data_IF_618004099766
#
_entry.id   IF_618004099766
#
_cell.length_a   1.000
_cell.length_b   1.000
_cell.length_c   1.000
_cell.angle_alpha   90.00
_cell.angle_beta   90.00
_cell.angle_gamma   90.00
#
_symmetry.space_group_name_H-M   'P 1'
#
loop_
_entity.id
_entity.type
_entity.pdbx_description
1 polymer ?
#
# COMPACT_ATOMS: atom_id res chain seq x y z
N UNK A 1 -7.87 -4.16 5.05
CA UNK A 1 -8.25 -2.88 3.84
C UNK A 1 -7.94 -3.83 2.69
N UNK A 2 -7.23 -4.69 2.55
CA UNK A 2 -7.27 -5.22 1.24
C UNK A 2 -8.03 -5.65 0.36
N UNK A 3 -9.57 -5.66 0.56
CA UNK A 3 -10.59 -5.89 -0.13
C UNK A 3 -11.27 -4.37 -0.90
N UNK A 4 -10.67 -3.47 0.10
CA UNK A 4 -10.81 -2.19 -0.44
C UNK A 4 -10.43 -2.03 -1.78
N UNK A 5 -8.91 -2.02 -1.13
CA UNK A 5 -8.19 -1.32 -2.38
C UNK A 5 -8.20 -2.01 -4.19
N UNK A 6 -8.83 -3.21 -4.07
CA UNK A 6 -9.55 -3.87 -5.46
C UNK A 6 -10.56 -3.30 -5.87
N UNK A 7 -11.49 -2.78 -5.07
CA UNK A 7 -12.77 -2.19 -5.41
C UNK A 7 -12.06 -0.88 -6.02
N UNK A 8 -11.25 0.01 -5.22
CA UNK A 8 -11.00 0.90 -6.38
C UNK A 8 -10.36 1.02 -7.16
N UNK A 9 -9.19 -0.18 -7.57
CA UNK A 9 -8.56 -0.84 -8.92
C UNK A 9 -9.49 -0.76 -9.67
N UNK A 10 -11.05 -1.59 -9.76
CA UNK A 10 -11.94 -1.46 -10.30
C UNK A 10 -12.78 -0.70 -11.19
N UNK A 11 -13.45 0.24 -9.81
CA UNK A 11 -13.73 1.82 -10.15
C UNK A 11 -12.50 2.75 -11.18
N UNK A 12 -11.36 2.45 -10.62
CA UNK A 12 -10.05 3.29 -11.64
C UNK A 12 -10.01 2.84 -13.02
N UNK A 13 -10.49 1.39 -13.32
CA UNK A 13 -10.43 0.63 -14.65
C UNK A 13 -11.59 1.30 -15.66
N UNK A 14 -12.73 2.18 -14.73
CA UNK A 14 -13.77 2.36 -15.57
C UNK A 14 -13.56 3.39 -16.30
N UNK A 15 -12.59 4.55 -15.02
CA UNK A 15 -12.79 5.94 -15.89
C UNK A 15 -11.03 5.75 -16.86
N UNK A 16 -10.23 4.49 -16.84
CA UNK A 16 -9.20 4.79 -17.01
C UNK A 16 -8.82 3.31 -17.95
N UNK A 17 -9.15 3.09 -18.71
CA UNK A 17 -9.19 1.40 -19.84
C UNK A 17 -8.61 1.12 -20.39
N UNK A 18 -7.93 1.88 -20.79
CA UNK A 18 -6.35 1.40 -21.54
C UNK A 18 -4.94 1.26 -20.49
N UNK A 19 -4.96 1.27 -19.10
CA UNK A 19 -4.39 1.23 -18.00
C UNK A 19 -4.57 -0.39 -17.87
N UNK A 20 -3.47 -1.02 -17.73
CA UNK A 20 -3.85 -2.78 -17.38
C UNK A 20 -4.27 -2.77 -15.89
N UNK A 21 -5.69 -3.77 -15.58
CA UNK A 21 -6.22 -3.97 -14.59
C UNK A 21 -4.75 -4.54 -13.63
N UNK A 22 -4.09 -4.74 -13.62
CA UNK A 22 -2.65 -5.53 -13.07
C UNK A 22 -2.45 -4.23 -12.15
N UNK A 23 -1.92 -2.90 -13.31
CA UNK A 23 -1.38 -1.92 -12.73
C UNK A 23 -1.88 -1.21 -11.74
N UNK A 24 -3.33 -0.88 -11.76
CA UNK A 24 -4.37 -0.87 -11.20
C UNK A 24 -4.42 -1.04 -9.43
N UNK A 25 -4.38 -2.50 -9.34
CA UNK A 25 -4.45 -3.19 -8.39
C UNK A 25 -2.88 -2.85 -7.82
N UNK A 26 -1.87 -2.97 -8.70
CA UNK A 26 -0.35 -2.56 -7.57
C UNK A 26 -0.31 -1.11 -7.73
N UNK A 27 -1.04 -0.25 -8.25
CA UNK A 27 -0.77 1.07 -7.73
C UNK A 27 -1.68 1.23 -6.79
N UNK A 28 -3.12 0.45 -6.28
CA UNK A 28 -3.57 0.56 -5.19
C UNK A 28 -3.12 0.06 -3.64
N UNK A 29 -1.82 -0.78 -4.22
CA UNK A 29 -1.68 -1.65 -2.92
C UNK A 29 -0.40 -1.30 -2.89
N UNK A 30 -0.25 -0.38 -3.26
CA UNK A 30 1.82 -0.03 -3.18
C UNK A 30 2.30 -0.17 -2.33
N UNK A 31 1.54 0.42 -1.13
CA UNK A 31 2.28 0.79 0.07
C UNK A 31 2.28 -1.03 1.11
N UNK A 32 1.28 -1.83 0.51
CA UNK A 32 0.91 -3.13 1.44
C UNK A 32 2.22 -4.03 0.73
N UNK A 33 2.20 -4.01 -0.66
CA UNK A 33 3.71 -4.43 -1.28
C UNK A 33 5.32 -3.85 -0.89
N UNK A 34 4.92 -2.69 -0.71
CA UNK A 34 6.85 -2.08 -0.62
C UNK A 34 6.69 -1.98 1.19
N UNK A 35 6.30 -2.44 1.96
CA UNK A 35 5.67 -2.08 3.50
C UNK A 35 6.72 -3.65 4.24
N UNK A 36 6.43 -4.84 3.68
CA UNK A 36 7.48 -6.06 4.06
C UNK A 36 8.77 -6.04 3.38
N UNK A 37 9.42 -5.21 2.99
CA UNK A 37 10.47 -4.80 2.24
C UNK A 37 11.06 -4.10 3.01
N UNK A 38 10.61 -3.17 3.21
CA UNK A 38 10.55 -1.71 4.42
C UNK A 38 10.97 -2.32 6.31
N UNK A 39 9.92 -3.14 6.05
CA UNK A 39 10.27 -4.10 7.40
C UNK A 39 11.69 -4.68 7.56
N UNK A 40 11.50 -5.57 6.44
CA UNK A 40 13.12 -6.30 6.65
C UNK A 40 14.54 -5.79 6.27
N UNK A 41 14.46 -4.93 6.26
CA UNK A 41 15.47 -3.56 6.29
C UNK A 41 15.38 -2.97 7.31
N UNK A 42 14.57 -2.77 8.19
CA UNK A 42 14.43 -2.49 9.76
C UNK A 42 13.99 -0.65 8.91
N UNK A 43 13.92 -0.39 8.05
CA UNK A 43 12.97 1.09 7.72
C UNK A 43 12.05 1.14 8.40
N UNK A 44 11.26 0.75 8.72
CA UNK A 44 10.06 0.34 9.36
C UNK A 44 9.70 -0.04 10.29
N UNK A 45 8.76 -0.32 11.00
CA UNK A 45 8.94 -0.75 12.13
C UNK A 45 7.42 -1.61 12.65
N UNK A 46 7.21 -2.90 13.11
CA UNK A 46 6.17 -3.28 13.59
C UNK A 46 6.49 -4.49 14.52
N UNK A 47 5.95 -4.41 15.77
CA UNK A 47 6.56 -5.22 17.04
C UNK A 47 5.14 -6.62 16.92
N UNK A 48 5.64 -7.95 17.14
CA UNK A 48 4.14 -9.13 17.21
C UNK A 48 4.04 -8.90 18.55
N UNK A 49 2.92 -8.37 19.03
CA UNK A 49 2.12 -8.76 19.97
C UNK A 49 0.93 -9.67 20.10
N UNK A 50 0.99 -11.11 20.54
CA UNK A 50 -0.29 -11.85 20.43
C UNK A 50 -1.28 -11.54 21.04
N UNK A 51 -2.32 -11.50 20.44
CA UNK A 51 -3.84 -10.92 21.16
C UNK A 51 -3.57 -9.52 20.65
N UNK A 52 -2.83 -8.18 20.05
CA UNK A 52 -2.98 -7.30 20.20
C UNK A 52 -4.28 -6.50 19.83
N UNK A 53 -4.70 -7.11 18.35
CA UNK A 53 -6.18 -6.82 18.24
C UNK A 53 -6.96 -8.35 18.01
N UNK A 54 -8.38 -8.19 17.64
CA UNK A 54 -9.01 -9.05 17.41
C UNK A 54 -8.56 -10.35 16.38
N UNK A 55 -8.08 -9.45 15.25
CA UNK A 55 -7.71 -9.99 13.67
C UNK A 55 -6.67 -9.90 13.95
N UNK A 56 -5.53 -9.20 14.02
CA UNK A 56 -4.13 -9.68 14.01
C UNK A 56 -3.13 -8.93 14.95
N UNK A 57 -2.05 -9.87 15.01
CA UNK A 57 -1.14 -9.05 16.09
C UNK A 57 -0.31 -8.20 16.25
N UNK A 58 -0.40 -7.28 15.38
CA UNK A 58 0.90 -6.36 14.71
C UNK A 58 0.24 -4.87 15.31
N UNK A 59 1.39 -4.64 16.12
CA UNK A 59 1.44 -3.66 16.56
C UNK A 59 2.34 -2.48 15.77
N UNK A 60 1.90 -1.74 15.30
CA UNK A 60 2.77 -0.72 14.16
C UNK A 60 3.02 0.37 15.16
N UNK A 61 4.48 0.22 14.50
CA UNK A 61 5.25 1.19 15.68
C UNK A 61 5.73 2.28 15.04
N UNK A 62 6.22 2.42 14.09
CA UNK A 62 6.81 2.91 13.26
C UNK A 62 6.86 2.79 11.74
N UNK A 63 5.40 3.73 10.69
CA UNK A 63 5.56 2.92 9.52
C UNK A 63 5.12 4.47 8.57
N UNK A 64 6.04 5.70 8.63
CA UNK A 64 6.08 6.70 8.19
C UNK A 64 6.26 7.06 6.34
N UNK A 65 6.42 5.52 5.97
CA UNK A 65 7.16 5.95 4.55
C UNK A 65 6.05 5.32 3.29
N UNK A 66 5.64 3.80 3.98
CA UNK A 66 4.20 3.14 3.39
C UNK A 66 2.58 3.96 3.48
N UNK A 67 2.46 4.32 4.58
CA UNK A 67 1.24 4.43 5.28
C UNK A 67 0.68 6.45 5.98
N UNK A 68 2.03 6.96 5.78
CA UNK A 68 1.65 8.50 5.95
C UNK A 68 1.20 9.01 4.18
N UNK A 69 0.26 9.95 4.78
CA UNK A 69 -1.06 10.91 3.56
C UNK A 69 0.70 11.24 2.78
N UNK A 70 1.87 11.93 2.74
CA UNK A 70 2.37 12.37 2.34
C UNK A 70 2.94 11.34 1.53
N UNK A 71 4.04 10.20 2.34
CA UNK A 71 4.69 8.78 1.47
C UNK A 71 4.04 8.71 0.36
N UNK A 72 2.98 8.33 0.69
CA UNK A 72 1.38 8.03 -0.18
C UNK A 72 1.13 8.88 -1.47
N UNK A 73 0.99 9.69 -1.12
CA UNK A 73 0.86 11.05 -2.27
C UNK A 73 2.13 11.01 -3.26
N UNK A 74 3.54 11.14 -2.71
CA UNK A 74 5.14 10.57 -3.08
C UNK A 74 4.96 9.30 -4.15
N UNK A 75 4.54 8.35 -3.32
CA UNK A 75 4.36 7.32 -4.04
C UNK A 75 3.27 6.77 -5.58
N UNK A 76 2.77 7.13 -5.16
CA UNK A 76 1.46 7.76 -6.66
C UNK A 76 2.17 8.31 -7.30
N UNK A 77 2.38 9.76 -7.28
CA UNK A 77 3.43 10.56 -7.76
C UNK A 77 4.34 9.92 -8.74
N UNK A 78 5.38 8.94 -8.26
CA UNK A 78 6.47 8.36 -8.60
C UNK A 78 5.76 6.93 -9.44
N UNK A 79 4.98 6.48 -8.76
CA UNK A 79 4.48 5.42 -9.84
C UNK A 79 3.74 6.17 -11.32
N UNK A 80 2.91 7.07 -11.05
CA UNK A 80 2.17 7.90 -11.93
C UNK A 80 3.10 8.34 -13.27
N UNK A 81 4.47 8.92 -12.98
CA UNK A 81 5.28 9.73 -13.52
C UNK A 81 6.47 8.35 -14.41
N UNK A 82 6.38 7.09 -13.44
CA UNK A 82 7.36 6.41 -14.02
C UNK A 82 6.60 5.47 -15.12
N UNK A 83 5.00 5.64 -14.95
CA UNK A 83 4.33 4.99 -16.10
C UNK A 83 4.35 5.37 -17.05
N UNK A 84 4.40 6.81 -17.64
CA UNK A 84 4.32 7.72 -18.23
C UNK A 84 5.46 7.43 -19.18
#
# INVERSE_FOLDING_TARGET
MFLGHFGVGFGAKTLQPRVSLGTLFLAAQLADLVWPTLLLLGVERVRFVPHFTATNAFDFVYYPFTHSLVGELLAGLLLGLGYW
#
